data_IF_088314998508
#
_entry.id   IF_088314998508
#
_cell.length_a   1.000
_cell.length_b   1.000
_cell.length_c   1.000
_cell.angle_alpha   90.00
_cell.angle_beta   90.00
_cell.angle_gamma   90.00
#
_symmetry.space_group_name_H-M   'P 1'
#
loop_
_entity.id
_entity.type
_entity.pdbx_description
1 polymer ?
#
# COMPACT_ATOMS: atom_id res chain seq x y z
N UNK A 1 -16.43 0.85 19.76
CA UNK A 1 -15.28 0.95 20.44
C UNK A 1 -13.93 1.76 19.50
N UNK A 2 -14.27 1.62 17.88
CA UNK A 2 -13.78 2.62 16.78
C UNK A 2 -14.29 4.00 17.31
N UNK A 3 -15.72 4.27 17.57
CA UNK A 3 -15.96 5.61 17.66
C UNK A 3 -15.61 6.28 19.13
N UNK A 4 -14.88 5.62 19.84
CA UNK A 4 -14.86 6.20 21.34
C UNK A 4 -13.84 6.75 21.53
N UNK A 5 -12.69 6.65 20.27
CA UNK A 5 -11.07 6.92 20.12
C UNK A 5 -11.61 8.39 19.41
N UNK A 6 -12.45 8.45 18.42
CA UNK A 6 -12.81 9.90 17.46
C UNK A 6 -13.60 10.89 18.29
N UNK A 7 -14.20 10.78 19.76
CA UNK A 7 -15.62 11.51 20.16
C UNK A 7 -14.66 12.13 21.43
N UNK A 8 -13.42 11.96 22.04
CA UNK A 8 -12.97 12.48 23.27
C UNK A 8 -12.03 13.85 23.13
N UNK A 9 -11.72 14.04 22.10
CA UNK A 9 -10.77 15.46 21.73
C UNK A 9 -11.61 16.56 21.20
N UNK A 10 -12.81 16.64 21.50
CA UNK A 10 -13.40 18.07 21.37
C UNK A 10 -13.59 19.14 22.86
N UNK A 11 -12.45 18.95 23.72
CA UNK A 11 -12.47 19.91 24.56
C UNK A 11 -11.49 19.69 25.44
N UNK A 12 -9.92 20.98 24.36
CA UNK A 12 -8.99 21.61 25.34
C UNK A 12 -8.83 22.58 24.44
N UNK A 13 -9.28 23.62 24.11
CA UNK A 13 -8.70 24.85 24.08
C UNK A 13 -8.21 25.36 24.70
N UNK A 14 -6.46 25.60 24.88
CA UNK A 14 -5.47 26.55 25.22
C UNK A 14 -4.87 26.41 24.00
N UNK A 15 -3.59 28.10 23.21
CA UNK A 15 -3.35 28.12 22.48
C UNK A 15 -1.97 27.59 22.79
N UNK A 16 -1.27 27.78 21.30
CA UNK A 16 0.24 27.07 21.32
C UNK A 16 0.71 25.67 21.56
N UNK A 17 -0.10 24.82 20.81
CA UNK A 17 0.56 23.67 19.72
C UNK A 17 -0.43 22.74 19.30
N UNK A 18 -0.58 22.75 18.10
CA UNK A 18 -1.77 22.77 17.36
C UNK A 18 -0.77 21.67 15.99
N UNK A 19 -0.23 20.30 16.93
CA UNK A 19 0.00 19.38 16.58
C UNK A 19 -0.58 17.90 17.92
N UNK A 20 -1.51 17.23 16.66
CA UNK A 20 -1.85 16.54 17.65
C UNK A 20 -1.40 15.46 17.88
N UNK A 21 -1.50 15.02 19.49
CA UNK A 21 -0.49 14.05 19.14
C UNK A 21 -0.79 12.39 19.50
N UNK A 22 -1.02 12.10 18.53
CA UNK A 22 -1.22 11.23 17.98
C UNK A 22 -0.24 9.32 18.31
N UNK A 23 0.75 10.03 19.08
CA UNK A 23 1.54 8.95 19.15
C UNK A 23 1.26 7.76 20.01
N UNK A 24 1.54 6.34 19.78
CA UNK A 24 1.74 5.36 20.22
C UNK A 24 2.98 5.65 21.53
N UNK A 25 2.73 5.57 23.10
CA UNK A 25 3.54 5.51 24.09
C UNK A 25 4.34 4.43 23.75
N UNK A 26 5.41 4.54 24.34
CA UNK A 26 6.44 3.61 24.68
C UNK A 26 6.14 2.48 25.26
N UNK A 27 5.22 1.87 25.59
CA UNK A 27 4.87 0.93 26.68
C UNK A 27 4.73 -0.51 26.21
N UNK A 28 5.38 -1.43 26.26
CA UNK A 28 5.54 -2.56 25.40
C UNK A 28 4.22 -3.31 25.07
N UNK A 29 3.49 -3.42 25.89
CA UNK A 29 1.84 -3.65 25.70
C UNK A 29 0.95 -3.32 24.88
N UNK A 30 1.31 -1.66 24.74
CA UNK A 30 0.91 -0.41 23.75
C UNK A 30 1.53 -1.34 22.55
N UNK A 31 2.47 -1.45 22.03
CA UNK A 31 3.45 -1.31 21.04
C UNK A 31 3.02 -2.38 20.12
N UNK A 32 2.07 -3.56 20.92
CA UNK A 32 2.19 -4.74 20.46
C UNK A 32 0.65 -4.55 19.28
N UNK A 33 -0.52 -4.07 20.49
CA UNK A 33 -1.38 -3.51 19.90
C UNK A 33 -1.39 -2.42 18.75
N UNK A 34 -0.78 -1.35 19.19
CA UNK A 34 -0.19 -0.18 17.85
C UNK A 34 -0.07 -0.94 16.84
N UNK A 35 0.94 -1.90 16.55
CA UNK A 35 1.42 -2.42 16.07
C UNK A 35 0.20 -3.53 15.16
N UNK A 36 -0.70 -4.18 15.41
CA UNK A 36 -1.93 -4.77 15.10
C UNK A 36 -2.66 -3.52 14.23
N UNK A 37 -2.87 -2.85 14.80
CA UNK A 37 -4.04 -1.50 14.33
C UNK A 37 -3.00 -0.92 13.25
N UNK A 38 -1.80 -1.11 13.28
CA UNK A 38 -1.63 -0.07 12.06
C UNK A 38 -1.14 -1.40 10.59
N UNK A 39 -0.77 -2.72 11.01
CA UNK A 39 -1.41 -3.48 9.89
C UNK A 39 -2.95 -4.05 9.32
N UNK A 40 -3.93 -3.43 10.72
CA UNK A 40 -5.29 -3.58 10.08
C UNK A 40 -5.58 -2.32 9.26
N UNK A 41 -5.09 -1.03 9.81
CA UNK A 41 -4.87 0.29 8.71
C UNK A 41 -4.38 -0.39 7.50
N UNK A 42 -3.23 -0.89 7.54
CA UNK A 42 -2.78 -0.99 5.68
C UNK A 42 -3.22 -2.02 4.80
N UNK A 43 -3.88 -3.02 5.49
CA UNK A 43 -5.32 -3.80 5.02
C UNK A 43 -6.48 -2.69 4.68
N UNK A 44 -7.15 -2.17 5.54
CA UNK A 44 -7.96 -1.22 4.70
C UNK A 44 -7.49 0.03 4.42
N UNK A 45 -6.75 0.52 4.01
CA UNK A 45 -6.19 1.47 3.17
C UNK A 45 -6.00 0.97 1.68
N UNK A 46 -5.64 -0.46 1.41
CA UNK A 46 -5.84 -0.94 -0.01
C UNK A 46 -7.19 -1.70 -0.60
N UNK A 47 -8.13 -1.56 0.16
CA UNK A 47 -9.49 -2.23 -0.13
C UNK A 47 -10.85 -1.42 -0.17
N UNK A 48 -11.12 -0.16 0.50
CA UNK A 48 -12.02 0.69 0.39
C UNK A 48 -11.33 2.37 0.14
N UNK A 49 -12.45 2.94 -0.09
CA UNK A 49 -11.94 4.51 -0.37
C UNK A 49 -12.61 4.64 0.76
N UNK A 50 -12.05 5.83 1.77
CA UNK A 50 -12.57 6.50 2.81
C UNK A 50 -13.46 7.60 2.47
N UNK A 51 -14.16 8.33 3.21
CA UNK A 51 -15.21 9.05 2.51
C UNK A 51 -14.63 10.28 2.23
N UNK A 52 -14.65 11.21 1.30
CA UNK A 52 -14.73 12.52 0.55
C UNK A 52 -14.11 13.53 2.03
N UNK A 53 -15.19 13.39 3.01
CA UNK A 53 -14.52 13.75 4.38
C UNK A 53 -13.75 13.92 5.29
N UNK A 54 -13.35 12.22 5.36
CA UNK A 54 -12.16 11.62 6.25
C UNK A 54 -10.78 11.64 5.57
N UNK A 55 -11.12 11.71 4.07
CA UNK A 55 -9.70 11.98 3.63
C UNK A 55 -9.00 12.60 3.78
N UNK A 56 -8.92 14.07 3.26
CA UNK A 56 -7.91 14.61 4.10
C UNK A 56 -7.40 14.95 5.04
N UNK A 57 -8.06 14.53 6.23
CA UNK A 57 -7.49 14.51 7.54
C UNK A 57 -6.16 12.57 8.03
N UNK A 58 -7.23 11.73 7.04
CA UNK A 58 -6.49 10.79 6.80
C UNK A 58 -4.82 10.66 5.88
N UNK A 59 -4.87 11.36 4.97
CA UNK A 59 -3.63 11.83 4.51
C UNK A 59 -2.91 12.11 5.16
N UNK A 60 -3.42 13.04 5.64
CA UNK A 60 -2.68 14.66 6.46
C UNK A 60 -2.20 13.37 7.61
N UNK A 61 -2.80 12.66 8.37
CA UNK A 61 -2.01 11.82 9.26
C UNK A 61 -1.19 11.13 9.33
N UNK A 62 -1.45 10.66 7.62
CA UNK A 62 -0.21 9.02 7.39
C UNK A 62 1.04 10.16 6.81
N UNK A 63 0.80 11.34 6.70
CA UNK A 63 2.04 11.98 5.69
C UNK A 63 3.03 12.68 7.03
N UNK A 64 2.29 13.10 8.01
CA UNK A 64 2.89 13.52 9.22
C UNK A 64 3.59 12.43 9.83
N UNK A 65 3.16 11.29 9.60
CA UNK A 65 4.13 10.08 10.83
C UNK A 65 5.17 9.40 9.22
N UNK A 66 5.19 9.51 8.49
CA UNK A 66 6.14 9.32 7.29
C UNK A 66 7.02 9.81 6.90
N UNK A 67 6.73 11.23 7.16
CA UNK A 67 8.03 12.40 7.09
C UNK A 67 8.91 12.52 8.02
N UNK A 68 8.19 12.14 9.75
CA UNK A 68 8.66 12.63 10.35
C UNK A 68 9.90 11.38 11.10
N UNK A 69 11.41 12.14 11.11
CA UNK A 69 12.19 11.09 11.12
C UNK A 69 12.65 10.55 12.91
N UNK A 70 13.09 9.60 13.15
CA UNK A 70 12.51 8.63 14.60
C UNK A 70 11.36 8.41 15.24
N UNK A 71 10.46 8.38 14.43
CA UNK A 71 9.22 8.15 14.70
C UNK A 71 8.71 6.53 14.83
N UNK A 72 8.62 5.58 15.45
CA UNK A 72 7.85 4.17 14.92
C UNK A 72 6.63 3.85 13.93
N UNK A 73 7.02 3.24 13.23
CA UNK A 73 6.02 2.72 12.39
C UNK A 73 5.90 3.68 10.92
N UNK A 74 7.07 4.82 10.74
CA UNK A 74 7.10 5.37 9.68
C UNK A 74 6.71 4.72 8.25
N UNK A 75 7.60 3.66 8.23
CA UNK A 75 7.51 2.84 7.14
C UNK A 75 5.95 1.99 6.97
N UNK A 76 5.00 1.98 8.10
CA UNK A 76 4.04 1.15 7.47
C UNK A 76 2.89 2.69 7.13
N UNK A 77 3.44 3.54 7.73
CA UNK A 77 2.42 4.79 7.97
C UNK A 77 2.71 5.35 5.92
N UNK A 78 3.79 5.14 5.31
CA UNK A 78 4.47 5.45 3.93
C UNK A 78 2.97 4.03 2.90
N UNK A 79 3.58 3.19 3.31
CA UNK A 79 2.96 1.84 2.48
C UNK A 79 0.94 2.41 2.55
N UNK A 80 1.03 2.88 3.61
CA UNK A 80 -0.99 3.13 4.14
C UNK A 80 -1.32 4.73 2.96
N UNK A 81 -0.04 4.78 3.28
CA UNK A 81 -0.31 6.78 2.56
C UNK A 81 -0.40 6.46 0.65
N UNK A 82 0.67 5.34 0.23
CA UNK A 82 0.18 4.85 -0.98
C UNK A 82 -0.71 3.84 -0.98
N UNK A 83 -1.09 3.14 -0.54
CA UNK A 83 -2.22 2.29 -0.74
C UNK A 83 -3.66 2.86 -0.86
N UNK A 84 -4.00 3.79 0.42
CA UNK A 84 -4.64 5.04 -0.36
C UNK A 84 -4.94 5.59 -1.27
N UNK A 85 -3.69 6.17 -2.03
CA UNK A 85 -4.01 6.80 -2.80
C UNK A 85 -4.02 6.24 -4.26
N UNK A 86 -3.82 4.80 -4.50
CA UNK A 86 -4.06 4.20 -5.21
C UNK A 86 -5.68 3.47 -5.33
N UNK A 87 -5.76 3.53 -4.03
CA UNK A 87 -7.30 3.12 -3.63
C UNK A 87 -8.33 3.73 -4.47
N UNK A 88 -7.54 5.12 -4.28
CA UNK A 88 -8.68 6.28 -4.82
C UNK A 88 -8.81 6.22 -6.47
N UNK A 89 -7.75 6.22 -7.18
CA UNK A 89 -7.08 6.30 -8.49
C UNK A 89 -7.62 5.24 -9.27
N UNK A 90 -7.35 3.84 -8.40
CA UNK A 90 -7.49 2.46 -9.22
C UNK A 90 -8.50 1.91 -8.79
N UNK A 91 -9.12 1.84 -7.32
CA UNK A 91 -10.50 1.26 -6.69
C UNK A 91 -9.55 0.15 -5.90
N UNK A 92 -10.09 0.03 -5.47
CA UNK A 92 -9.80 -1.39 -3.78
C UNK A 92 -9.22 -2.50 -4.03
N UNK A 93 -8.59 -3.43 -3.96
CA UNK A 93 -8.34 -4.88 -3.37
C UNK A 93 -9.44 -5.56 -3.61
N UNK A 94 -10.20 -6.51 -4.68
CA UNK A 94 -11.34 -7.31 -4.66
C UNK A 94 -10.72 -8.76 -3.90
N UNK A 95 -9.76 -9.06 -4.16
CA UNK A 95 -8.99 -10.78 -3.32
C UNK A 95 -8.62 -10.49 -1.94
N UNK A 96 -8.68 -11.06 -0.98
CA UNK A 96 -8.37 -11.17 0.29
C UNK A 96 -6.77 -11.11 0.05
N UNK A 97 -5.84 -11.03 1.29
CA UNK A 97 -4.55 -11.58 0.98
C UNK A 97 -4.39 -12.55 1.08
N UNK A 98 -3.28 -13.33 0.69
CA UNK A 98 -2.69 -14.52 0.93
C UNK A 98 -1.94 -14.78 2.08
N UNK A 99 -1.66 -16.07 2.48
CA UNK A 99 -1.59 -16.14 3.53
C UNK A 99 0.07 -16.04 3.61
N UNK A 100 0.50 -15.79 2.67
CA UNK A 100 2.00 -15.38 2.43
C UNK A 100 2.39 -14.34 2.50
N UNK A 101 1.19 -13.23 1.59
CA UNK A 101 1.33 -11.62 2.17
C UNK A 101 0.89 -11.47 3.79
N UNK A 102 0.39 -11.88 4.46
CA UNK A 102 0.04 -11.91 5.43
C UNK A 102 1.01 -12.19 6.39
N UNK A 103 2.03 -12.94 6.31
CA UNK A 103 3.31 -13.58 6.90
C UNK A 103 4.40 -12.31 6.71
N UNK A 104 4.46 -11.93 5.43
CA UNK A 104 5.38 -10.87 5.21
C UNK A 104 4.92 -9.39 5.52
N UNK A 105 3.96 -9.09 5.74
CA UNK A 105 3.27 -8.14 6.65
C UNK A 105 3.68 -7.99 8.25
N UNK A 106 3.81 -10.23 9.07
CA UNK A 106 4.38 -9.66 9.93
C UNK A 106 5.78 -9.81 10.04
N UNK A 107 6.66 -10.21 9.13
CA UNK A 107 7.98 -10.27 9.24
C UNK A 107 8.43 -9.44 8.40
N UNK A 108 7.94 -8.55 8.14
CA UNK A 108 8.40 -7.10 7.20
C UNK A 108 9.39 -7.43 5.62
N UNK A 109 9.04 -8.81 4.76
CA UNK A 109 9.23 -8.91 4.40
C UNK A 109 8.69 -8.74 2.42
N UNK A 110 9.55 -8.44 1.72
CA UNK A 110 8.52 -7.78 0.55
C UNK A 110 8.27 -8.84 -0.55
N UNK A 111 6.83 -9.51 -1.06
CA UNK A 111 7.26 -10.26 -2.10
C UNK A 111 7.86 -9.72 -3.58
N UNK A 112 8.70 -11.00 -3.90
CA UNK A 112 9.61 -10.42 -5.03
C UNK A 112 8.85 -11.71 -6.01
N UNK A 113 8.42 -10.87 -6.91
CA UNK A 113 7.74 -12.13 -8.11
C UNK A 113 8.51 -11.83 -9.65
N UNK A 114 8.95 -12.82 -10.13
CA UNK A 114 9.15 -13.21 -11.27
C UNK A 114 8.37 -12.74 -12.36
N UNK A 115 8.68 -11.79 -13.04
CA UNK A 115 8.07 -11.42 -14.16
C UNK A 115 9.31 -11.75 -15.51
N UNK A 116 8.71 -12.34 -17.14
CA UNK A 116 9.45 -12.97 -17.87
C UNK A 116 9.41 -11.99 -19.45
N UNK A 117 10.11 -11.19 -19.14
CA UNK A 117 10.53 -10.57 -20.64
C UNK A 117 10.54 -11.27 -22.28
N UNK A 118 9.88 -10.34 -22.87
CA UNK A 118 10.46 -10.76 -24.64
C UNK A 118 12.01 -11.28 -24.23
N UNK A 119 12.29 -12.31 -25.35
CA UNK A 119 13.37 -12.88 -25.02
C UNK A 119 13.88 -13.71 -23.62
N UNK A 120 13.27 -14.49 -23.73
CA UNK A 120 13.33 -14.71 -22.20
C UNK A 120 14.27 -14.37 -20.92
N UNK A 121 14.42 -13.16 -21.07
CA UNK A 121 14.71 -12.44 -19.73
C UNK A 121 14.06 -12.85 -18.24
N UNK A 122 14.52 -13.11 -17.50
CA UNK A 122 13.86 -13.12 -16.18
C UNK A 122 14.03 -11.76 -15.21
N UNK A 123 12.94 -11.47 -14.82
CA UNK A 123 13.26 -10.07 -13.78
C UNK A 123 12.47 -10.41 -12.33
N UNK A 124 12.96 -10.32 -11.32
CA UNK A 124 12.83 -9.85 -10.07
C UNK A 124 12.43 -8.98 -9.65
N UNK A 125 11.10 -8.73 -9.48
CA UNK A 125 10.49 -7.43 -9.51
C UNK A 125 9.97 -7.34 -7.59
N UNK A 126 9.62 -6.27 -6.92
CA UNK A 126 9.20 -6.34 -5.82
C UNK A 126 7.86 -5.75 -6.22
N UNK A 127 6.41 -6.91 -5.34
CA UNK A 127 5.00 -6.63 -5.29
C UNK A 127 4.92 -5.88 -4.26
N UNK A 128 4.34 -4.76 -3.86
CA UNK A 128 3.46 -4.24 -2.99
C UNK A 128 2.27 -4.62 -3.03
N UNK A 129 1.40 -4.71 -2.28
CA UNK A 129 -0.38 -5.05 -2.15
C UNK A 129 -1.19 -4.17 -2.92
N UNK A 130 -0.83 -3.00 -2.83
CA UNK A 130 -1.52 -2.33 -3.74
C UNK A 130 -0.86 -2.06 -5.04
N UNK A 131 0.17 -2.73 -5.58
CA UNK A 131 0.66 -2.81 -7.11
C UNK A 131 -0.39 -2.97 -8.26
N UNK A 132 -0.76 -2.26 -8.97
CA UNK A 132 -1.46 -2.61 -10.54
C UNK A 132 -0.55 -2.98 -11.24
N UNK A 133 -1.25 -2.80 -12.77
CA UNK A 133 -0.06 -3.45 -13.64
C UNK A 133 0.60 -2.26 -14.36
N UNK A 134 0.39 -1.44 -14.48
CA UNK A 134 0.88 -0.11 -15.21
C UNK A 134 1.99 -0.09 -13.99
N UNK A 135 2.19 -0.30 -12.81
CA UNK A 135 3.25 0.30 -11.81
C UNK A 135 4.63 -0.83 -11.62
N UNK A 136 4.38 -2.04 -12.65
CA UNK A 136 5.20 -3.22 -13.10
C UNK A 136 6.16 -2.75 -14.77
N UNK A 137 5.02 -2.25 -15.55
CA UNK A 137 5.02 -1.80 -16.85
C UNK A 137 6.10 -0.45 -16.76
N UNK A 138 5.83 0.34 -15.97
CA UNK A 138 6.88 1.43 -15.34
C UNK A 138 8.25 1.52 -14.79
N UNK A 139 8.49 0.38 -14.24
CA UNK A 139 9.45 -0.22 -13.36
C UNK A 139 10.87 -0.70 -14.94
N UNK A 140 9.70 -1.43 -15.24
CA UNK A 140 10.62 -2.33 -16.22
C UNK A 140 10.90 -1.52 -17.17
N UNK A 141 9.87 -0.57 -17.78
CA UNK A 141 10.47 0.64 -19.03
C UNK A 141 11.48 1.38 -18.45
N UNK A 142 11.15 2.22 -17.15
CA UNK A 142 12.61 3.13 -16.61
C UNK A 142 13.65 1.88 -16.07
N UNK A 143 13.57 1.28 -16.17
CA UNK A 143 15.15 0.42 -15.89
C UNK A 143 15.33 -0.19 -17.54
N UNK A 144 14.77 -0.08 -18.63
CA UNK A 144 14.96 -0.47 -20.01
C UNK A 144 15.67 0.72 -20.69
N UNK A 145 15.57 2.13 -19.92
CA UNK A 145 15.52 3.16 -20.83
C UNK A 145 14.47 4.21 -21.49
N UNK A 146 13.47 3.30 -21.26
CA UNK A 146 11.82 4.32 -22.33
C UNK A 146 11.50 4.86 -20.82
N UNK A 147 11.44 5.91 -21.04
CA UNK A 147 11.13 7.03 -20.29
C UNK A 147 9.77 7.67 -20.52
N UNK A 148 9.09 8.05 -21.99
CA UNK A 148 8.49 8.47 -22.49
C UNK A 148 7.15 7.34 -22.00
N UNK A 149 6.36 8.58 -21.15
CA UNK A 149 4.67 7.47 -21.01
C UNK A 149 3.99 6.72 -22.38
N UNK A 150 3.96 7.52 -23.65
CA UNK A 150 3.64 6.95 -24.74
C UNK A 150 4.16 5.51 -24.97
N UNK A 151 5.50 5.04 -24.54
CA UNK A 151 6.08 3.45 -24.41
C UNK A 151 5.22 2.82 -23.63
N UNK A 152 4.68 3.31 -22.48
CA UNK A 152 3.91 2.36 -21.53
C UNK A 152 2.87 1.78 -21.71
N UNK A 153 2.10 2.57 -22.89
CA UNK A 153 0.97 2.25 -23.51
C UNK A 153 1.58 1.05 -24.62
N UNK A 154 2.70 0.57 -25.01
CA UNK A 154 3.27 -0.76 -25.51
C UNK A 154 2.97 -1.62 -25.00
N UNK A 155 3.32 -1.72 -23.72
CA UNK A 155 3.43 -3.05 -23.18
C UNK A 155 1.89 -3.93 -22.12
N UNK A 156 1.73 -4.56 -22.14
CA UNK A 156 0.73 -5.51 -21.32
C UNK A 156 1.44 -6.72 -20.55
N UNK A 157 0.85 -6.87 -19.61
CA UNK A 157 1.44 -7.89 -18.82
C UNK A 157 0.39 -9.04 -18.76
N UNK A 158 0.79 -10.11 -18.73
CA UNK A 158 0.15 -11.23 -19.00
C UNK A 158 0.50 -12.39 -18.18
N UNK A 159 -0.49 -13.46 -16.91
CA UNK A 159 -0.73 -14.12 -16.03
C UNK A 159 -0.69 -15.59 -16.88
N UNK A 160 0.66 -15.88 -16.54
CA UNK A 160 0.99 -17.32 -16.56
C UNK A 160 0.77 -18.63 -15.00
N UNK A 161 -0.47 -19.58 -15.53
CA UNK A 161 -0.29 -19.96 -14.65
C UNK A 161 -0.27 -22.04 -14.70
N UNK A 162 0.72 -22.10 -14.21
CA UNK A 162 1.32 -23.37 -14.78
C UNK A 162 -0.13 -24.78 -14.43
N UNK A 163 -0.64 -25.43 -15.65
CA UNK A 163 -0.53 -26.57 -15.65
C UNK A 163 -2.06 -26.93 -16.87
N UNK A 164 -2.34 -25.80 -17.50
CA UNK A 164 -3.26 -25.53 -18.99
C UNK A 164 -3.01 -24.12 -19.18
N UNK A 165 -3.23 -23.71 -20.74
CA UNK A 165 -3.12 -22.99 -21.35
C UNK A 165 -3.94 -21.78 -21.04
N UNK A 166 -4.04 -20.80 -19.66
CA UNK A 166 -5.30 -20.08 -19.61
C UNK A 166 -4.05 -18.78 -19.33
N UNK A 167 -3.44 -18.27 -20.24
CA UNK A 167 -3.08 -16.93 -20.45
C UNK A 167 -4.13 -15.87 -20.67
N UNK A 168 -4.53 -15.10 -19.23
CA UNK A 168 -5.14 -14.25 -18.99
C UNK A 168 -4.09 -12.65 -19.26
N UNK A 169 -4.80 -11.68 -20.07
CA UNK A 169 -4.33 -10.59 -19.90
C UNK A 169 -4.53 -9.94 -18.67
N UNK A 170 -4.00 -9.39 -17.79
CA UNK A 170 -4.07 -8.37 -16.65
C UNK A 170 -4.22 -7.21 -17.11
N UNK A 171 -5.47 -6.50 -17.39
CA UNK A 171 -5.76 -4.99 -17.34
C UNK A 171 -4.90 -4.31 -16.40
N UNK A 172 -4.97 -2.93 -16.86
CA UNK A 172 -3.94 -1.94 -16.01
C UNK A 172 -4.12 -1.97 -14.25
N UNK A 173 -5.21 -3.00 -14.18
CA UNK A 173 -6.14 -2.78 -12.83
C UNK A 173 -5.24 -4.39 -12.26
N UNK A 174 -4.91 -5.16 -12.67
CA UNK A 174 -5.30 -6.40 -12.35
C UNK A 174 -3.88 -7.33 -12.19
N UNK A 175 -3.10 -7.07 -11.74
CA UNK A 175 -1.76 -8.14 -11.05
C UNK A 175 -2.63 -8.25 -9.67
N UNK A 176 -3.75 -8.11 -9.46
CA UNK A 176 -4.06 -8.77 -8.52
C UNK A 176 -4.26 -10.57 -8.10
N UNK A 177 -4.17 -10.30 -9.06
CA UNK A 177 -4.82 -12.35 -8.66
C UNK A 177 -3.28 -13.99 -8.69
N UNK A 178 -2.49 -13.22 -8.26
CA UNK A 178 -1.25 -13.98 -7.81
C UNK A 178 -0.53 -14.26 -6.38
#
# INVERSE_FOLDING_TARGET
>A
WLMQVISTKRAVLTGSELRPKWRCTDVADRRDSCQKGWRLLYILTAYYRCSDVLKPYLLWFLQDISVSPGLHFQGIAKACEQNLQKTFQFGGRCEFPSSTELKALAGRRAKRQLFLLPGGIERHLKIKTCSVALDVIEEICYEMGLHQPEAFDEYIIFAVANRSELVRELGVESLRKG
#
